data_IF_322122331022
#
_entry.id   IF_322122331022
#
_cell.length_a   1.000
_cell.length_b   1.000
_cell.length_c   1.000
_cell.angle_alpha   90.00
_cell.angle_beta   90.00
_cell.angle_gamma   90.00
#
_symmetry.space_group_name_H-M   'P 1'
#
loop_
_entity.id
_entity.type
_entity.pdbx_description
1 polymer ?
#
# COMPACT_ATOMS: atom_id res chain seq x y z
N UNK A 1 0.65 11.72 13.59
CA UNK A 1 1.13 12.62 13.47
C UNK A 1 0.29 13.68 14.76
N UNK A 2 -1.25 14.21 14.45
CA UNK A 2 -1.64 14.58 15.52
C UNK A 2 -1.61 14.11 17.51
N UNK A 3 -1.67 12.26 17.17
CA UNK A 3 -1.19 12.02 18.89
C UNK A 3 -0.27 12.90 19.25
N UNK A 4 0.83 12.32 18.53
CA UNK A 4 2.26 12.62 19.08
C UNK A 4 2.52 14.52 19.34
N UNK A 5 1.63 15.22 18.85
CA UNK A 5 1.61 16.47 18.67
C UNK A 5 0.55 16.78 20.30
N UNK A 6 -0.33 15.85 20.18
CA UNK A 6 -0.77 16.00 21.49
C UNK A 6 -0.25 15.81 22.73
N UNK A 7 0.64 14.73 22.64
CA UNK A 7 1.74 13.65 23.40
C UNK A 7 2.79 15.72 23.51
N UNK A 8 3.71 15.99 22.55
CA UNK A 8 4.40 16.97 22.88
C UNK A 8 3.90 18.25 23.41
N UNK A 9 2.52 18.89 23.08
CA UNK A 9 1.63 19.57 23.92
C UNK A 9 1.47 19.83 25.23
N UNK A 10 1.46 18.09 25.93
CA UNK A 10 1.00 18.33 26.97
C UNK A 10 1.98 18.16 27.86
N UNK A 11 3.26 17.63 27.59
CA UNK A 11 4.42 17.87 28.03
C UNK A 11 4.96 19.08 28.23
N UNK A 12 5.25 19.65 27.35
CA UNK A 12 5.70 21.60 26.94
C UNK A 12 4.90 21.97 27.62
N UNK A 13 3.23 21.76 27.79
CA UNK A 13 2.75 22.90 28.35
C UNK A 13 2.42 22.46 30.13
N UNK A 14 3.17 21.96 30.70
CA UNK A 14 3.59 21.44 32.20
C UNK A 14 4.56 21.74 31.84
N UNK A 15 5.56 22.16 31.84
CA UNK A 15 6.81 22.12 31.92
C UNK A 15 7.00 24.12 31.85
N UNK A 16 6.27 24.51 30.69
CA UNK A 16 7.10 25.72 30.19
C UNK A 16 5.40 26.90 30.67
N UNK A 17 4.54 26.38 31.17
CA UNK A 17 3.13 26.84 31.69
C UNK A 17 2.24 27.87 30.70
N UNK A 18 2.02 26.95 29.70
CA UNK A 18 1.00 27.78 28.48
C UNK A 18 -0.14 26.43 28.16
N UNK A 19 -1.48 27.09 27.62
CA UNK A 19 -2.33 26.61 27.51
C UNK A 19 -2.57 26.25 25.50
N UNK A 20 -2.47 24.78 25.64
CA UNK A 20 -2.86 24.40 24.51
C UNK A 20 -4.07 24.03 23.33
N UNK A 21 -4.34 24.36 22.32
CA UNK A 21 -5.24 23.43 21.76
C UNK A 21 -4.59 22.39 20.50
N UNK A 22 -5.33 21.51 20.28
CA UNK A 22 -4.72 20.45 19.06
C UNK A 22 -5.34 19.81 18.35
N UNK A 23 -6.85 19.91 17.24
CA UNK A 23 -7.41 19.96 16.91
C UNK A 23 -7.48 19.49 15.41
N UNK A 24 -7.87 18.73 14.99
CA UNK A 24 -8.09 18.19 13.55
C UNK A 24 -9.10 19.22 12.55
N UNK A 25 -9.53 19.11 11.11
CA UNK A 25 -10.18 19.75 10.61
C UNK A 25 -11.40 19.46 10.85
N UNK A 26 -12.03 18.04 11.00
CA UNK A 26 -13.18 17.65 11.02
C UNK A 26 -14.19 18.48 12.82
N UNK A 27 -13.36 18.14 13.69
CA UNK A 27 -13.33 19.56 15.04
C UNK A 27 -13.42 20.50 15.46
N UNK A 28 -12.95 21.18 14.48
CA UNK A 28 -11.88 22.95 14.47
C UNK A 28 -13.43 23.39 14.70
N UNK A 29 -14.19 23.41 13.93
CA UNK A 29 -15.25 24.38 14.27
C UNK A 29 -16.12 24.52 15.53
N UNK A 30 -15.70 23.59 16.50
CA UNK A 30 -16.54 23.95 17.71
C UNK A 30 -15.48 24.64 18.63
N UNK A 31 -14.41 24.93 18.40
CA UNK A 31 -13.21 25.69 18.95
C UNK A 31 -12.63 27.16 18.28
N UNK A 32 -13.34 27.45 17.07
CA UNK A 32 -13.53 28.71 16.19
C UNK A 32 -13.21 30.11 17.40
N UNK A 33 -13.72 30.11 18.71
CA UNK A 33 -13.38 31.20 19.51
C UNK A 33 -12.40 31.19 20.15
N UNK A 34 -12.02 29.86 20.71
CA UNK A 34 -10.33 29.56 21.03
C UNK A 34 -8.96 29.89 20.32
N UNK A 35 -9.59 29.49 19.01
CA UNK A 35 -8.81 29.79 17.99
C UNK A 35 -8.57 31.35 17.29
N UNK A 36 -9.34 32.10 17.58
CA UNK A 36 -9.10 33.45 17.52
C UNK A 36 -8.35 34.07 18.88
N UNK A 37 -8.60 33.49 19.66
CA UNK A 37 -7.87 33.58 21.05
C UNK A 37 -6.61 33.64 21.16
N UNK A 38 -6.14 32.64 20.04
CA UNK A 38 -4.49 32.15 20.59
C UNK A 38 -3.18 32.95 20.16
N UNK A 39 -2.83 32.89 20.77
CA UNK A 39 -0.96 33.62 20.75
C UNK A 39 -0.26 33.59 19.46
N UNK A 40 -0.25 31.82 19.34
CA UNK A 40 0.22 31.51 18.16
C UNK A 40 -0.70 30.08 17.76
N UNK A 41 -0.49 30.21 16.00
CA UNK A 41 -1.12 29.28 15.48
C UNK A 41 -0.39 28.29 13.92
N UNK A 42 -0.71 27.19 14.57
CA UNK A 42 -0.25 26.24 13.45
C UNK A 42 -1.38 25.53 12.37
N UNK A 43 -1.55 25.74 11.27
CA UNK A 43 -2.24 24.55 10.43
C UNK A 43 -1.60 24.13 9.42
N UNK A 44 -1.95 22.94 9.74
CA UNK A 44 -2.22 21.61 8.91
C UNK A 44 -3.13 21.01 8.43
N UNK A 45 -3.95 21.73 7.45
CA UNK A 45 -4.97 21.12 6.72
C UNK A 45 -5.10 21.46 5.34
N UNK A 46 -5.51 20.34 4.50
CA UNK A 46 -6.28 20.12 3.73
C UNK A 46 -7.20 21.00 2.98
N UNK A 47 -8.12 21.39 3.83
CA UNK A 47 -9.47 22.25 3.82
C UNK A 47 -9.84 22.63 5.23
N UNK A 48 -9.90 23.78 5.88
CA UNK A 48 -10.56 24.46 6.93
C UNK A 48 -12.25 24.77 7.14
N UNK A 49 -12.95 24.64 7.69
CA UNK A 49 -14.11 25.47 7.89
C UNK A 49 -14.10 27.19 8.02
N UNK A 50 -14.82 27.47 7.19
CA UNK A 50 -15.26 28.97 7.02
C UNK A 50 -15.09 29.64 7.87
N UNK A 51 -15.54 29.21 8.95
CA UNK A 51 -15.60 29.90 10.32
C UNK A 51 -14.28 29.73 11.13
N UNK A 52 -13.58 29.03 10.51
CA UNK A 52 -12.22 28.62 11.43
C UNK A 52 -11.53 29.78 10.66
N UNK A 53 -11.17 29.65 9.12
CA UNK A 53 -10.23 30.39 8.35
C UNK A 53 -10.67 31.96 9.20
N UNK A 54 -12.03 32.50 9.12
CA UNK A 54 -12.22 33.70 9.62
C UNK A 54 -12.07 33.98 11.22
N UNK A 55 -11.69 33.05 12.06
CA UNK A 55 -11.34 33.12 13.21
C UNK A 55 -10.06 33.58 13.02
N UNK A 56 -8.98 32.62 12.68
CA UNK A 56 -7.52 32.85 12.38
C UNK A 56 -7.54 33.89 11.64
N UNK A 57 -8.24 35.11 10.27
CA UNK A 57 -7.71 35.77 9.82
C UNK A 57 -8.28 36.99 11.30
N UNK A 58 -9.16 36.97 12.06
CA UNK A 58 -9.59 37.65 12.71
C UNK A 58 -8.53 37.64 14.31
N UNK A 59 -7.57 36.64 14.38
CA UNK A 59 -7.09 36.25 15.39
C UNK A 59 -5.94 37.47 15.64
N UNK A 60 -5.66 37.45 16.97
CA UNK A 60 -4.49 38.62 17.44
C UNK A 60 -3.20 37.99 17.36
N UNK A 61 -3.27 36.29 17.18
CA UNK A 61 -1.98 35.71 17.39
C UNK A 61 -1.23 36.38 16.50
N UNK A 62 0.37 36.28 17.23
CA UNK A 62 1.54 37.28 16.80
C UNK A 62 2.19 36.31 16.00
N UNK A 63 1.85 35.40 15.56
CA UNK A 63 2.54 34.22 14.78
C UNK A 63 1.65 33.34 14.28
N UNK A 64 1.33 33.37 12.76
CA UNK A 64 0.36 31.87 12.50
C UNK A 64 1.22 31.19 11.07
N UNK A 65 1.66 30.12 11.48
CA UNK A 65 2.05 29.40 10.06
C UNK A 65 1.09 28.32 9.28
N UNK A 66 1.40 28.58 8.52
CA UNK A 66 0.59 27.48 7.20
C UNK A 66 1.56 26.61 6.89
N UNK A 67 1.51 25.33 6.96
CA UNK A 67 2.04 24.15 5.99
C UNK A 67 1.62 23.55 5.12
N UNK A 68 0.49 24.33 4.91
CA UNK A 68 -0.29 23.74 3.79
C UNK A 68 -0.46 25.02 2.56
N UNK A 69 -0.36 24.55 1.46
CA UNK A 69 -0.13 25.62 0.32
C UNK A 69 -1.76 26.41 0.02
N UNK A 70 -2.41 25.43 0.24
CA UNK A 70 -4.15 26.13 0.34
C UNK A 70 -4.18 27.28 1.46
N UNK A 71 -3.42 27.27 2.45
CA UNK A 71 -3.82 28.00 3.63
C UNK A 71 -2.90 29.13 3.69
N UNK A 72 -1.66 29.30 2.69
CA UNK A 72 -0.63 29.74 2.74
C UNK A 72 -0.47 31.73 3.06
N UNK A 73 -1.71 31.94 2.61
CA UNK A 73 -2.54 33.28 2.55
C UNK A 73 -2.68 33.61 4.40
N UNK A 74 -3.31 32.73 5.40
CA UNK A 74 -3.68 32.96 6.36
C UNK A 74 -2.08 32.92 7.50
N UNK A 75 -0.95 32.88 6.47
CA UNK A 75 0.17 32.86 7.52
C UNK A 75 0.89 34.15 7.54
N UNK A 76 1.30 34.50 9.05
CA UNK A 76 1.71 35.81 9.66
C UNK A 76 2.88 35.55 10.76
N UNK A 77 3.94 36.45 10.47
CA UNK A 77 5.07 36.64 11.07
C UNK A 77 6.38 36.83 10.49
N UNK A 78 7.70 37.11 10.93
CA UNK A 78 8.81 37.59 9.53
C UNK A 78 9.04 36.10 8.79
N UNK A 79 9.66 36.08 8.00
CA UNK A 79 9.52 34.94 6.84
C UNK A 79 10.58 33.77 7.21
N UNK A 80 11.46 34.29 7.85
CA UNK A 80 12.65 33.40 8.69
C UNK A 80 12.03 32.52 9.62
N UNK A 81 11.21 33.11 10.72
CA UNK A 81 10.61 32.40 11.54
C UNK A 81 9.36 31.41 10.78
N UNK A 82 8.57 32.04 9.85
CA UNK A 82 7.96 31.01 8.94
C UNK A 82 8.27 29.75 8.44
N UNK A 83 9.26 30.30 7.49
CA UNK A 83 10.43 29.25 6.88
C UNK A 83 11.07 27.95 7.74
N UNK A 84 11.36 28.57 9.00
CA UNK A 84 12.31 27.38 9.95
C UNK A 84 11.04 26.77 10.37
N UNK A 85 9.82 27.14 10.89
CA UNK A 85 8.67 26.61 11.34
C UNK A 85 8.22 25.40 10.35
N UNK A 86 8.27 25.76 9.01
CA UNK A 86 7.89 24.91 7.90
C UNK A 86 8.91 23.90 8.13
N UNK A 87 10.55 24.06 8.12
CA UNK A 87 11.31 23.17 8.45
C UNK A 87 11.47 22.06 9.27
N UNK A 88 10.88 22.45 10.59
CA UNK A 88 10.96 21.29 11.83
C UNK A 88 9.95 20.70 11.29
N UNK A 89 8.60 21.37 10.59
CA UNK A 89 7.11 20.40 10.16
C UNK A 89 7.46 19.52 9.46
N UNK A 90 8.20 20.05 8.45
CA UNK A 90 8.36 19.14 7.18
C UNK A 90 8.84 17.84 7.23
N UNK A 91 10.50 18.61 8.33
CA UNK A 91 11.53 17.00 8.17
C UNK A 91 10.76 16.16 9.30
N UNK A 92 9.84 16.39 10.04
CA UNK A 92 8.91 15.65 10.78
C UNK A 92 9.95 14.75 12.15
N UNK A 93 8.89 14.04 12.83
CA UNK A 93 9.64 13.37 13.57
C UNK A 93 9.37 14.07 15.15
N UNK A 94 9.06 13.51 16.11
CA UNK A 94 9.04 13.91 17.69
C UNK A 94 10.06 15.32 18.27
N UNK A 95 11.64 14.93 17.79
CA UNK A 95 12.36 16.17 18.41
C UNK A 95 12.02 17.33 17.54
N UNK A 96 11.71 17.11 16.22
CA UNK A 96 11.31 18.55 15.40
C UNK A 96 10.17 19.16 15.84
N UNK A 97 9.43 17.61 16.05
CA UNK A 97 8.00 18.59 16.47
C UNK A 97 8.09 19.34 17.48
N UNK A 98 8.69 18.85 18.72
CA UNK A 98 9.09 19.71 19.94
C UNK A 98 9.51 21.16 19.42
N UNK A 99 10.69 20.95 19.06
CA UNK A 99 11.18 22.35 18.55
C UNK A 99 10.73 23.27 17.63
N UNK A 100 9.42 22.36 17.17
CA UNK A 100 8.62 23.32 16.22
C UNK A 100 7.73 24.30 17.21
N UNK A 101 7.50 23.08 17.98
CA UNK A 101 6.48 24.31 19.57
C UNK A 101 7.24 25.35 20.10
N UNK A 102 8.26 24.69 20.87
CA UNK A 102 9.30 25.87 21.55
C UNK A 102 9.88 27.18 20.77
N UNK A 103 9.93 26.81 19.63
CA UNK A 103 10.22 27.77 18.38
C UNK A 103 8.85 28.72 18.24
N UNK A 104 7.92 28.39 18.29
CA UNK A 104 6.72 29.08 18.33
C UNK A 104 6.46 30.00 19.28
N UNK A 105 6.80 29.25 20.43
CA UNK A 105 6.97 29.68 21.92
C UNK A 105 7.65 30.86 21.86
N UNK A 106 9.14 30.74 21.82
CA UNK A 106 10.09 31.57 21.55
C UNK A 106 9.93 32.72 21.26
N UNK A 107 9.08 32.59 19.73
CA UNK A 107 9.38 34.19 18.78
C UNK A 107 7.71 34.66 19.50
N UNK A 108 6.94 34.15 20.18
CA UNK A 108 5.72 34.59 21.11
C UNK A 108 6.13 35.52 22.48
N UNK A 109 7.45 35.59 22.78
CA UNK A 109 8.16 36.06 23.59
C UNK A 109 8.50 35.11 25.03
N UNK A 110 8.61 33.70 24.74
CA UNK A 110 9.12 32.88 25.49
C UNK A 110 10.43 33.00 25.57
N UNK A 111 10.88 32.81 27.14
CA UNK A 111 12.69 32.38 26.82
C UNK A 111 12.66 31.07 27.01
N UNK A 112 13.20 30.66 25.88
CA UNK A 112 13.06 29.06 25.76
C UNK A 112 14.31 28.94 24.53
N UNK A 113 15.21 27.78 24.88
CA UNK A 113 15.84 27.90 23.97
C UNK A 113 15.90 26.65 22.82
N UNK A 114 15.83 26.66 21.92
CA UNK A 114 15.49 25.92 20.78
C UNK A 114 16.63 25.06 19.76
N UNK A 115 16.87 24.10 19.66
CA UNK A 115 17.91 23.10 18.99
C UNK A 115 17.32 23.29 17.18
N UNK A 116 18.34 23.23 16.99
CA UNK A 116 18.61 23.33 15.11
C UNK A 116 17.43 21.81 14.70
N UNK A 117 17.59 22.17 13.53
CA UNK A 117 16.76 20.93 12.82
C UNK A 117 17.29 19.50 13.13
N UNK A 118 16.50 18.58 13.67
CA UNK A 118 16.98 17.72 13.68
C UNK A 118 16.76 16.72 12.84
N UNK A 119 18.32 15.83 11.78
CA UNK A 119 17.66 15.24 10.26
C UNK A 119 17.45 13.55 11.20
N UNK A 120 16.08 13.53 9.65
CA UNK A 120 15.70 12.03 10.15
C UNK A 120 15.45 11.59 9.16
N UNK A 121 16.35 10.14 8.87
CA UNK A 121 15.99 9.52 7.34
C UNK A 121 14.85 9.65 6.53
N UNK A 122 15.03 9.85 5.12
CA UNK A 122 13.55 10.08 4.22
C UNK A 122 13.65 9.01 3.89
N UNK A 123 14.13 7.90 3.96
CA UNK A 123 13.96 6.34 3.46
C UNK A 123 14.88 5.71 4.56
N UNK A 124 14.70 3.93 4.97
CA UNK A 124 15.32 3.40 5.21
C UNK A 124 15.11 1.98 5.92
N UNK A 125 15.35 0.65 6.51
CA UNK A 125 15.13 -0.16 7.02
C UNK A 125 13.88 -0.10 7.95
N UNK A 126 13.27 -0.07 8.66
CA UNK A 126 12.72 -0.70 10.00
C UNK A 126 12.00 -1.95 10.11
N UNK A 127 12.32 -2.72 10.82
CA UNK A 127 11.93 -3.53 11.59
C UNK A 127 11.76 -3.72 12.91
N UNK A 128 10.13 -4.13 13.50
CA UNK A 128 9.55 -3.78 14.37
C UNK A 128 10.61 -3.97 15.93
N UNK A 129 11.37 -5.47 15.13
CA UNK A 129 11.66 -5.85 16.60
C UNK A 129 13.47 -5.40 16.62
N UNK A 130 14.12 -4.74 15.41
CA UNK A 130 15.44 -4.78 15.53
C UNK A 130 15.88 -3.01 15.16
N UNK A 131 15.15 -2.44 14.69
CA UNK A 131 14.92 -1.19 14.72
C UNK A 131 15.33 -0.85 12.93
N UNK A 132 15.84 0.69 13.59
CA UNK A 132 16.27 1.37 11.86
C UNK A 132 17.73 0.94 11.13
N UNK A 133 17.52 0.54 10.32
CA UNK A 133 19.20 0.63 9.34
C UNK A 133 18.95 1.72 7.89
N UNK A 134 20.16 2.33 7.85
CA UNK A 134 20.68 2.75 6.81
C UNK A 134 20.78 1.96 5.23
N UNK A 135 21.51 0.97 5.62
CA UNK A 135 21.84 -0.14 4.64
C UNK A 135 21.21 -1.34 4.59
N UNK A 136 21.01 -2.25 3.13
CA UNK A 136 20.36 -3.29 3.16
C UNK A 136 21.92 -4.35 3.98
N UNK A 137 22.56 -4.26 3.37
CA UNK A 137 23.72 -5.14 4.15
C UNK A 137 23.77 -5.26 5.67
N UNK A 138 24.29 -4.02 5.84
CA UNK A 138 23.77 -3.63 7.52
C UNK A 138 23.15 -4.55 8.00
N UNK A 139 21.86 -4.91 7.67
CA UNK A 139 20.52 -5.11 7.98
C UNK A 139 20.56 -6.65 7.77
N UNK A 140 20.98 -7.12 6.96
CA UNK A 140 21.06 -8.23 6.01
C UNK A 140 22.01 -9.33 7.03
N UNK A 141 23.15 -8.71 7.83
CA UNK A 141 24.24 -9.49 8.77
C UNK A 141 23.13 -9.58 9.99
N UNK A 142 22.45 -8.86 10.38
CA UNK A 142 21.63 -9.26 11.83
C UNK A 142 20.17 -9.99 11.53
N UNK A 143 20.21 -10.15 10.16
CA UNK A 143 18.45 -10.58 9.85
C UNK A 143 18.67 -11.59 8.60
N UNK A 144 19.55 -13.12 8.92
CA UNK A 144 19.62 -14.07 7.64
C UNK A 144 18.49 -14.96 7.83
N UNK A 145 17.33 -14.17 6.76
CA UNK A 145 16.23 -15.05 6.80
C UNK A 145 15.87 -14.97 5.38
N UNK A 146 16.05 -16.55 4.00
CA UNK A 146 15.24 -16.53 3.46
C UNK A 146 14.54 -17.64 2.69
N UNK A 147 13.17 -16.91 2.01
CA UNK A 147 13.45 -16.28 0.95
C UNK A 147 13.10 -14.91 1.61
N UNK A 148 13.49 -13.81 1.08
CA UNK A 148 13.30 -12.48 1.31
C UNK A 148 11.79 -11.73 0.62
N UNK A 149 11.26 -10.92 1.45
CA UNK A 149 9.92 -10.14 0.98
C UNK A 149 10.20 -8.92 1.02
N UNK A 150 10.17 -7.83 0.41
CA UNK A 150 10.43 -6.92 -0.03
C UNK A 150 8.65 -5.83 0.90
N UNK A 151 8.84 -4.99 1.69
CA UNK A 151 7.86 -4.51 2.52
C UNK A 151 7.70 -3.08 2.19
N UNK A 152 7.40 -2.59 1.74
CA UNK A 152 7.41 -0.87 1.28
C UNK A 152 6.03 -0.25 2.11
N UNK A 153 6.52 0.85 3.17
CA UNK A 153 5.75 1.64 3.73
C UNK A 153 5.85 3.04 3.72
N UNK A 154 4.86 4.00 3.96
CA UNK A 154 5.10 5.37 4.00
C UNK A 154 6.33 5.77 5.83
N UNK A 155 7.02 6.55 5.24
CA UNK A 155 7.92 7.01 6.59
C UNK A 155 6.94 7.02 7.15
N UNK A 156 5.85 8.63 7.03
CA UNK A 156 4.66 8.80 8.23
C UNK A 156 4.32 7.86 8.94
N UNK A 157 4.22 6.54 8.92
CA UNK A 157 3.57 5.43 9.68
C UNK A 157 4.76 5.01 10.65
N UNK A 158 6.13 4.98 10.54
CA UNK A 158 7.62 4.60 11.28
C UNK A 158 7.45 5.71 12.22
N UNK A 159 7.56 7.06 11.39
CA UNK A 159 8.03 8.44 12.07
C UNK A 159 7.43 8.43 13.30
N UNK A 160 5.68 8.41 13.10
CA UNK A 160 4.70 8.70 13.78
C UNK A 160 4.35 7.32 14.58
N UNK A 161 4.66 6.21 14.71
CA UNK A 161 4.21 4.90 15.29
C UNK A 161 3.23 4.59 14.77
N UNK A 162 1.92 4.67 13.96
CA UNK A 162 1.11 4.39 13.20
C UNK A 162 1.51 2.45 12.48
N UNK A 163 2.18 2.20 12.82
CA UNK A 163 2.52 1.06 12.49
C UNK A 163 2.06 -0.35 12.31
N UNK A 164 0.18 -0.44 12.93
CA UNK A 164 -0.33 -1.84 13.37
C UNK A 164 -0.57 -2.53 12.22
N UNK A 165 -0.69 -2.32 10.95
CA UNK A 165 -0.56 -2.79 9.65
C UNK A 165 0.58 -3.33 8.73
N UNK A 166 1.32 -2.68 9.50
CA UNK A 166 2.73 -2.96 8.41
C UNK A 166 2.96 -4.09 9.49
N UNK A 167 3.27 -4.02 11.10
CA UNK A 167 3.53 -4.70 12.13
C UNK A 167 2.46 -6.40 11.95
N UNK A 168 1.71 -6.46 11.10
CA UNK A 168 0.94 -7.06 11.10
C UNK A 168 1.28 -8.40 10.33
N UNK A 169 2.03 -7.52 8.78
CA UNK A 169 2.48 -7.74 7.63
C UNK A 169 3.30 -8.45 8.11
N UNK A 170 4.29 -8.16 8.89
CA UNK A 170 5.77 -8.90 9.43
C UNK A 170 5.39 -9.99 10.41
N UNK A 171 4.33 -9.91 10.97
CA UNK A 171 4.46 -11.12 12.00
C UNK A 171 3.95 -11.97 10.89
N UNK A 172 2.92 -11.69 10.18
CA UNK A 172 2.28 -12.95 8.75
C UNK A 172 3.33 -13.01 8.18
N UNK A 173 4.42 -12.73 7.31
CA UNK A 173 4.67 -13.22 7.01
C UNK A 173 6.11 -14.18 7.51
N UNK A 174 6.77 -13.49 8.52
CA UNK A 174 7.90 -14.57 9.43
C UNK A 174 6.87 -15.68 10.14
N UNK A 175 5.69 -15.87 10.35
CA UNK A 175 5.04 -17.10 10.29
C UNK A 175 4.94 -18.25 9.40
N UNK A 176 4.80 -17.46 8.21
CA UNK A 176 4.98 -18.57 6.94
C UNK A 176 6.32 -18.99 6.42
N UNK A 177 7.44 -18.38 7.26
CA UNK A 177 8.72 -18.72 7.21
C UNK A 177 9.67 -17.53 6.44
N UNK A 178 8.54 -16.84 5.94
CA UNK A 178 9.78 -15.70 4.81
C UNK A 178 10.54 -15.03 5.94
N UNK A 179 11.69 -14.56 5.50
CA UNK A 179 12.49 -13.21 5.55
C UNK A 179 11.52 -12.14 5.24
N UNK A 180 11.54 -11.00 6.20
CA UNK A 180 11.09 -9.43 5.73
C UNK A 180 12.48 -8.53 5.73
N UNK A 181 12.56 -7.84 4.36
CA UNK A 181 12.91 -6.58 4.02
C UNK A 181 11.96 -5.37 4.00
N UNK A 182 11.58 -4.88 5.38
CA UNK A 182 11.05 -3.95 5.84
C UNK A 182 11.12 -2.33 5.39
N UNK A 183 10.86 -1.55 4.52
CA UNK A 183 11.28 -0.17 4.10
C UNK A 183 10.72 0.88 4.03
N UNK A 184 10.65 1.58 4.56
CA UNK A 184 10.08 3.03 5.26
C UNK A 184 10.47 3.71 3.62
N UNK A 185 9.60 4.93 3.56
CA UNK A 185 9.88 5.89 2.25
C UNK A 185 9.09 7.27 2.15
N UNK A 186 9.97 8.22 2.28
CA UNK A 186 8.99 9.12 2.01
C UNK A 186 8.31 9.37 0.50
N UNK A 187 8.68 8.70 -0.76
CA UNK A 187 7.83 8.11 -1.50
C UNK A 187 7.61 9.21 -2.43
N UNK A 188 7.89 10.74 -2.63
CA UNK A 188 7.59 11.41 -3.45
C UNK A 188 9.09 12.55 -3.63
N UNK A 189 9.09 12.53 -4.72
CA UNK A 189 10.46 14.08 -4.55
C UNK A 189 10.22 15.36 -4.14
N UNK A 190 10.71 16.04 -2.94
CA UNK A 190 10.24 16.93 -3.10
C UNK A 190 12.08 18.09 -3.33
N UNK A 191 11.81 19.20 -4.37
CA UNK A 191 12.71 19.77 -5.14
C UNK A 191 13.26 20.75 -4.18
N UNK A 192 13.35 20.49 -2.89
CA UNK A 192 13.77 21.78 -1.56
C UNK A 192 14.80 20.64 -0.68
N UNK A 193 14.02 19.79 -0.52
CA UNK A 193 13.81 18.86 0.56
C UNK A 193 15.59 17.14 0.17
N UNK A 194 15.36 17.66 -1.28
CA UNK A 194 16.20 16.28 -2.09
C UNK A 194 15.19 14.68 -1.71
N UNK A 195 14.04 15.00 -1.32
CA UNK A 195 13.60 13.65 -0.86
C UNK A 195 13.55 12.45 -1.62
N UNK A 196 14.00 11.48 -1.76
CA UNK A 196 13.66 10.15 -2.61
C UNK A 196 12.60 9.53 -2.51
N UNK A 197 11.91 9.32 -4.08
CA UNK A 197 10.67 8.42 -4.73
C UNK A 197 10.56 7.08 -3.98
N UNK A 198 9.77 6.79 -4.54
CA UNK A 198 9.37 5.14 -4.45
C UNK A 198 10.90 4.42 -4.91
N UNK A 199 10.68 4.69 -6.33
CA UNK A 199 11.45 4.25 -7.00
C UNK A 199 13.31 4.37 -6.39
N UNK A 200 13.61 5.21 -6.02
CA UNK A 200 14.90 5.57 -5.24
C UNK A 200 14.62 4.23 -4.04
N UNK A 201 13.69 4.03 -3.53
CA UNK A 201 13.86 3.21 -2.45
C UNK A 201 14.13 1.92 -2.82
N UNK A 202 13.09 1.50 -3.87
CA UNK A 202 13.31 0.39 -4.60
C UNK A 202 15.06 -0.23 -4.47
N UNK A 203 15.76 1.07 -5.95
CA UNK A 203 17.00 0.96 -6.57
C UNK A 203 17.90 0.77 -5.58
N UNK A 204 17.84 1.44 -4.01
CA UNK A 204 18.81 1.77 -2.97
C UNK A 204 18.54 0.19 -1.93
N UNK A 205 17.69 -0.11 -1.67
CA UNK A 205 17.28 -1.23 -0.67
C UNK A 205 17.09 -2.63 -1.22
N UNK A 206 15.82 -2.95 -2.50
CA UNK A 206 15.84 -3.99 -2.63
C UNK A 206 16.90 -4.78 -3.58
N UNK A 207 18.05 -3.80 -3.97
CA UNK A 207 19.29 -4.30 -4.60
C UNK A 207 20.16 -4.40 -4.04
N UNK A 208 21.20 -5.55 -4.15
CA UNK A 208 22.64 -5.59 -3.81
C UNK A 208 23.63 -5.66 -5.38
N UNK A 209 24.70 -5.11 -5.29
CA UNK A 209 25.30 -4.94 -6.36
C UNK A 209 24.95 -5.15 -7.62
N UNK A 210 23.82 -4.61 -7.79
CA UNK A 210 23.00 -4.82 -9.10
C UNK A 210 22.07 -6.00 -9.33
N UNK A 211 22.05 -6.59 -8.13
CA UNK A 211 20.91 -7.69 -8.14
C UNK A 211 19.92 -7.81 -6.84
N UNK A 212 18.63 -8.28 -7.34
CA UNK A 212 17.37 -7.94 -6.76
C UNK A 212 18.04 -9.35 -5.30
N UNK A 213 17.64 -8.56 -4.34
CA UNK A 213 17.56 -9.35 -3.14
C UNK A 213 16.15 -9.59 -2.69
N UNK A 214 15.27 -9.53 -3.24
CA UNK A 214 13.95 -10.04 -2.60
C UNK A 214 13.47 -10.62 -3.36
N UNK A 215 12.49 -11.77 -2.80
CA UNK A 215 11.88 -13.01 -3.94
C UNK A 215 10.36 -12.77 -4.47
N UNK A 216 9.82 -11.39 -3.69
CA UNK A 216 8.64 -10.61 -3.59
C UNK A 216 8.45 -9.27 -2.89
N UNK A 217 7.63 -8.01 -3.77
CA UNK A 217 7.37 -7.16 -3.02
C UNK A 217 5.82 -7.24 -2.45
N UNK A 218 5.59 -6.25 -1.22
CA UNK A 218 4.82 -6.25 -0.37
C UNK A 218 4.41 -4.56 -0.96
N UNK A 219 3.48 -3.61 -1.52
CA UNK A 219 3.48 -2.46 -1.42
C UNK A 219 2.33 -1.97 -0.68
N UNK A 220 2.50 -1.41 0.71
CA UNK A 220 2.02 -1.33 1.54
C UNK A 220 1.54 0.54 1.57
N UNK A 221 2.07 1.16 0.46
CA UNK A 221 2.08 2.73 0.39
C UNK A 221 0.67 2.78 -0.34
N UNK A 222 0.39 3.82 -1.18
CA UNK A 222 -0.82 4.88 -1.99
C UNK A 222 -0.27 5.34 -2.90
N UNK A 223 -1.26 5.75 -3.94
CA UNK A 223 -0.91 5.80 -5.32
C UNK A 223 -0.25 5.48 -6.29
N UNK A 224 0.64 5.68 -7.21
CA UNK A 224 1.62 4.62 -7.96
C UNK A 224 2.48 4.59 -7.28
N UNK A 225 2.90 3.49 -7.80
CA UNK A 225 4.35 3.13 -7.22
C UNK A 225 5.44 3.76 -8.37
N UNK A 226 5.10 3.89 -9.47
CA UNK A 226 6.23 4.46 -10.32
C UNK A 226 5.84 5.79 -10.12
N UNK A 227 6.57 6.72 -10.85
CA UNK A 227 6.21 7.95 -11.32
C UNK A 227 5.78 8.16 -12.52
N UNK A 228 4.81 8.76 -13.00
CA UNK A 228 3.99 9.02 -14.00
C UNK A 228 4.26 10.83 -14.52
N UNK A 229 5.07 11.40 -13.57
CA UNK A 229 5.34 12.34 -13.93
C UNK A 229 4.18 13.40 -13.23
N UNK A 230 4.13 14.75 -13.87
CA UNK A 230 3.13 16.09 -13.41
C UNK A 230 1.84 15.54 -13.84
N UNK A 231 0.39 15.57 -13.55
CA UNK A 231 -0.64 15.47 -13.96
C UNK A 231 -0.31 17.08 -15.18
N UNK A 232 -1.34 16.66 -16.34
CA UNK A 232 -1.51 17.75 -17.61
C UNK A 232 -0.41 17.16 -18.56
N UNK A 233 0.57 16.55 -18.29
CA UNK A 233 1.85 16.48 -19.33
C UNK A 233 1.28 15.12 -19.97
N UNK A 234 1.25 15.44 -21.54
CA UNK A 234 1.28 14.50 -22.68
C UNK A 234 1.55 12.82 -23.06
N UNK A 235 2.67 13.08 -22.03
CA UNK A 235 3.29 12.22 -21.96
C UNK A 235 3.42 10.99 -20.84
N UNK A 236 2.71 11.61 -20.05
CA UNK A 236 2.77 10.95 -18.58
C UNK A 236 2.80 9.39 -18.25
N UNK A 237 2.05 8.35 -19.16
CA UNK A 237 2.50 7.09 -19.48
C UNK A 237 3.31 6.57 -20.03
N UNK A 238 4.01 7.37 -20.65
CA UNK A 238 5.17 6.57 -21.59
C UNK A 238 6.33 6.63 -20.60
N UNK A 239 6.75 6.28 -19.11
CA UNK A 239 8.00 6.73 -18.42
C UNK A 239 8.46 4.75 -18.77
N UNK A 240 9.65 4.95 -19.28
CA UNK A 240 10.40 3.66 -19.60
C UNK A 240 11.42 3.47 -18.43
N UNK A 241 11.36 4.13 -17.52
CA UNK A 241 12.36 4.07 -16.31
C UNK A 241 11.89 3.09 -15.40
N UNK A 242 10.62 3.83 -14.61
CA UNK A 242 10.26 2.79 -13.86
C UNK A 242 10.06 1.59 -14.41
N UNK A 243 9.32 1.21 -15.27
CA UNK A 243 9.33 0.25 -16.00
C UNK A 243 10.45 -0.86 -16.20
N UNK A 244 11.29 -0.21 -16.31
CA UNK A 244 12.69 -1.18 -16.82
C UNK A 244 13.45 -1.02 -15.15
N UNK A 245 13.00 -0.58 -14.03
CA UNK A 245 13.53 -0.83 -13.01
C UNK A 245 12.25 -2.07 -12.19
N UNK A 246 11.41 -2.00 -12.12
CA UNK A 246 10.13 -2.90 -12.13
C UNK A 246 10.88 -4.50 -12.92
N UNK A 247 11.27 -4.25 -14.32
CA UNK A 247 12.09 -5.24 -14.68
C UNK A 247 13.07 -6.06 -14.33
N UNK A 248 13.91 -5.26 -14.23
CA UNK A 248 15.27 -5.34 -13.34
C UNK A 248 15.06 -6.07 -12.15
N UNK A 249 14.13 -5.81 -11.16
CA UNK A 249 13.67 -6.61 -10.17
C UNK A 249 12.88 -7.73 -10.37
N UNK A 250 12.24 -7.69 -10.97
CA UNK A 250 11.35 -9.24 -11.87
C UNK A 250 11.21 -10.09 -10.97
N UNK A 251 10.46 -9.31 -9.84
CA UNK A 251 9.81 -10.32 -8.70
C UNK A 251 8.14 -9.70 -8.91
N UNK A 252 7.16 -10.67 -8.13
CA UNK A 252 5.63 -10.32 -7.80
C UNK A 252 5.53 -9.30 -7.09
N UNK A 253 4.73 -8.20 -7.23
CA UNK A 253 4.83 -7.25 -6.22
C UNK A 253 3.35 -6.61 -6.17
N UNK A 254 2.93 -7.21 -4.59
CA UNK A 254 1.24 -7.21 -4.07
C UNK A 254 1.02 -6.15 -3.77
N UNK A 255 0.04 -5.54 -3.82
CA UNK A 255 -0.85 -4.09 -3.21
C UNK A 255 -2.09 -4.80 -2.19
N UNK A 256 -2.03 -4.81 -1.05
CA UNK A 256 -3.05 -4.68 -0.04
C UNK A 256 -3.86 -3.61 -0.26
N UNK A 257 -5.08 -4.01 -0.29
CA UNK A 257 -5.72 -2.48 -0.12
C UNK A 257 -6.51 -2.13 1.38
N UNK A 258 -6.48 -1.04 1.47
CA UNK A 258 -7.02 -0.34 2.76
C UNK A 258 -8.07 0.76 2.97
N UNK A 259 -9.02 0.51 3.39
CA UNK A 259 -10.05 1.44 3.63
C UNK A 259 -9.65 2.81 4.55
N UNK A 260 -9.90 3.66 3.62
CA UNK A 260 -9.65 5.39 4.61
C UNK A 260 -10.67 5.86 5.26
N UNK A 261 -12.01 5.47 4.96
CA UNK A 261 -13.41 5.83 5.68
C UNK A 261 -13.89 4.76 6.30
N UNK A 262 -14.06 3.67 5.82
CA UNK A 262 -14.47 2.43 7.01
C UNK A 262 -13.73 2.10 7.48
N UNK A 263 -14.19 1.47 8.88
CA UNK A 263 -13.79 0.34 9.62
C UNK A 263 -13.64 -1.02 9.17
N UNK A 264 -13.30 -2.15 9.67
CA UNK A 264 -13.50 -3.05 9.42
C UNK A 264 -14.99 -4.15 9.49
N UNK A 265 -16.07 -3.77 10.70
CA UNK A 265 -17.02 -4.01 10.55
C UNK A 265 -18.33 -3.45 8.95
N UNK A 266 -17.92 -2.33 8.98
CA UNK A 266 -18.38 -1.62 8.07
C UNK A 266 -18.09 -2.17 6.93
N UNK A 267 -16.66 -2.73 6.30
CA UNK A 267 -15.86 -3.00 5.48
C UNK A 267 -17.00 -4.42 5.29
N UNK A 268 -17.00 -5.26 6.31
CA UNK A 268 -17.67 -6.64 6.33
C UNK A 268 -19.20 -6.85 5.74
N UNK A 269 -20.01 -5.32 6.08
CA UNK A 269 -21.15 -5.38 5.63
C UNK A 269 -21.67 -4.55 4.36
N UNK A 270 -19.97 -3.87 4.27
CA UNK A 270 -20.80 -3.33 2.26
C UNK A 270 -20.63 -4.09 1.65
N UNK A 271 -21.65 -4.57 0.44
CA UNK A 271 -21.66 -5.33 -0.69
C UNK A 271 -20.81 -4.68 -2.08
N UNK A 272 -20.37 -3.58 -1.99
CA UNK A 272 -19.56 -2.71 -2.18
C UNK A 272 -17.94 -2.70 -2.00
N UNK A 273 -17.92 -3.12 -0.86
CA UNK A 273 -16.44 -3.62 -0.53
C UNK A 273 -15.62 -2.20 0.21
N UNK A 274 -14.71 -1.78 -0.74
CA UNK A 274 -14.02 -0.30 -0.24
C UNK A 274 -14.65 0.74 -0.64
N UNK A 275 -14.26 1.99 0.19
CA UNK A 275 -14.46 3.49 -0.19
C UNK A 275 -13.64 3.49 -1.67
N UNK A 276 -14.25 4.45 -2.35
CA UNK A 276 -14.02 5.27 -3.62
C UNK A 276 -13.26 5.28 -3.66
N UNK A 277 -12.67 6.43 -2.98
CA UNK A 277 -10.89 6.96 -2.86
C UNK A 277 -9.81 5.77 -2.82
N UNK A 278 -10.49 5.12 -1.50
CA UNK A 278 -9.13 4.03 -1.58
C UNK A 278 -9.22 2.70 -2.45
N UNK A 279 -10.17 3.29 -3.18
CA UNK A 279 -10.14 2.04 -4.83
C UNK A 279 -9.16 2.95 -5.68
N UNK A 280 -9.29 4.12 -6.23
CA UNK A 280 -8.42 4.93 -7.08
C UNK A 280 -7.06 4.79 -6.34
N UNK A 281 -6.52 4.78 -5.02
CA UNK A 281 -5.79 4.91 -4.35
C UNK A 281 -4.90 3.91 -4.30
N UNK A 282 -5.48 2.71 -3.90
CA UNK A 282 -5.02 1.58 -3.40
C UNK A 282 -5.32 0.20 -4.61
N UNK A 283 -5.85 0.31 -5.39
CA UNK A 283 -6.35 -0.42 -6.52
C UNK A 283 -5.96 0.16 -7.60
N UNK A 284 -6.84 0.93 -8.18
CA UNK A 284 -6.58 1.33 -9.99
C UNK A 284 -5.11 2.41 -9.93
N UNK A 285 -4.90 2.84 -9.33
CA UNK A 285 -3.46 3.54 -9.77
C UNK A 285 -2.11 2.28 -9.62
N UNK A 286 -2.20 1.90 -8.83
CA UNK A 286 -1.48 0.28 -8.44
C UNK A 286 -1.53 -0.67 -9.93
N UNK A 287 -2.72 -0.62 -10.01
CA UNK A 287 -2.92 -1.73 -11.42
C UNK A 287 -2.45 -1.40 -12.57
N UNK A 288 -2.24 0.04 -12.67
CA UNK A 288 -1.82 0.83 -14.24
C UNK A 288 -0.16 0.32 -13.95
N UNK A 289 0.45 0.29 -13.08
CA UNK A 289 1.58 0.05 -12.44
C UNK A 289 2.15 -1.36 -12.85
N UNK A 290 1.06 -2.08 -13.02
CA UNK A 290 1.25 -3.70 -13.23
C UNK A 290 1.12 -4.71 -11.28
N UNK A 291 1.04 -3.64 -10.04
CA UNK A 291 0.56 -4.45 -9.08
C UNK A 291 -0.38 -5.61 -8.61
N UNK A 292 -0.29 -6.44 -8.09
CA UNK A 292 -1.66 -7.65 -8.01
C UNK A 292 -1.81 -8.00 -6.82
N UNK A 293 -3.17 -8.41 -6.47
CA UNK A 293 -4.06 -8.93 -5.44
C UNK A 293 -3.89 -7.79 -4.57
N UNK A 294 -5.19 -6.88 -5.11
CA UNK A 294 -5.70 -6.11 -4.05
C UNK A 294 -6.59 -6.90 -3.10
N UNK A 295 -5.78 -7.01 -1.99
CA UNK A 295 -6.40 -7.79 -0.98
C UNK A 295 -6.75 -6.93 0.11
N UNK A 296 -7.89 -6.64 0.73
CA UNK A 296 -8.15 -6.00 1.90
C UNK A 296 -7.54 -6.55 3.27
N UNK A 297 -6.13 -5.32 3.63
CA UNK A 297 -6.20 -5.95 5.00
C UNK A 297 -6.07 -4.70 6.30
N UNK A 298 -6.59 -3.42 5.79
CA UNK A 298 -7.33 -2.63 7.24
C UNK A 298 -8.47 -1.65 6.80
N UNK A 299 -9.19 -1.04 7.76
CA UNK A 299 -10.00 -0.48 7.95
C UNK A 299 -9.51 0.67 8.62
N UNK A 300 -9.95 1.99 8.85
CA UNK A 300 -9.52 3.40 9.60
C UNK A 300 -10.67 3.01 10.66
N UNK A 301 -10.18 3.83 12.13
CA UNK A 301 -10.73 3.80 13.42
C UNK A 301 -10.54 5.43 13.65
N UNK A 302 -11.29 5.95 13.80
CA UNK A 302 -11.11 7.76 14.25
C UNK A 302 -10.92 7.24 15.72
N UNK A 303 -9.99 7.76 17.02
CA UNK A 303 -10.51 8.01 18.33
C UNK A 303 -10.65 9.61 18.74
N UNK A 304 -11.20 9.19 19.65
CA UNK A 304 -12.18 10.67 20.93
C UNK A 304 -10.83 12.04 20.49
N UNK A 305 -9.86 12.16 19.69
CA UNK A 305 -8.95 12.89 19.76
C UNK A 305 -8.98 13.57 18.10
N UNK A 306 -9.79 12.70 17.53
CA UNK A 306 -9.75 12.87 15.67
C UNK A 306 -8.76 12.60 15.15
N UNK A 307 -7.74 11.38 15.64
CA UNK A 307 -6.45 10.68 15.45
C UNK A 307 -7.01 9.94 14.86
N UNK A 308 -7.05 9.61 13.08
CA UNK A 308 -7.16 8.12 12.28
C UNK A 308 -6.19 6.71 12.56
N UNK A 309 -6.72 6.01 12.77
CA UNK A 309 -5.51 4.83 13.07
C UNK A 309 -5.74 3.28 12.43
N UNK A 310 -5.30 2.85 11.36
CA UNK A 310 -5.60 1.58 11.17
C UNK A 310 -6.01 0.51 11.42
N UNK A 311 -6.76 -0.26 11.86
CA UNK A 311 -6.90 -1.18 12.11
C UNK A 311 -6.96 -2.38 11.35
N UNK A 312 -6.19 -3.55 11.59
CA UNK A 312 -5.92 -4.71 10.80
C UNK A 312 -7.37 -5.44 10.67
N UNK A 313 -7.41 -6.40 9.51
CA UNK A 313 -8.19 -7.34 9.86
C UNK A 313 -7.12 -8.50 9.40
N UNK A 314 -6.14 -9.41 10.52
CA UNK A 314 -5.71 -10.37 10.75
C UNK A 314 -5.94 -11.41 10.09
N UNK A 315 -7.04 -12.00 9.66
CA UNK A 315 -7.36 -13.09 8.74
C UNK A 315 -6.23 -12.91 7.36
N UNK A 316 -6.57 -11.52 6.71
CA UNK A 316 -6.23 -11.07 5.25
C UNK A 316 -4.87 -11.05 5.32
N UNK A 317 -4.49 -10.41 6.64
CA UNK A 317 -2.72 -10.36 6.55
C UNK A 317 -1.89 -11.71 6.47
N UNK A 318 -2.46 -12.51 7.05
CA UNK A 318 -2.12 -14.05 7.02
C UNK A 318 -2.70 -15.09 5.71
N UNK A 319 -3.56 -14.40 4.71
CA UNK A 319 -3.65 -14.93 3.77
C UNK A 319 -2.88 -14.13 2.75
N UNK A 320 -2.70 -13.09 2.82
CA UNK A 320 -1.77 -12.43 1.82
C UNK A 320 -0.22 -12.84 1.63
N UNK A 321 -0.16 -13.27 3.64
CA UNK A 321 1.98 -14.21 3.31
C UNK A 321 1.76 -15.44 3.04
N UNK A 322 0.44 -15.78 2.95
CA UNK A 322 0.00 -17.72 2.18
C UNK A 322 0.54 -16.79 0.89
N UNK A 323 -0.42 -15.80 -0.10
CA UNK A 323 -0.60 -15.63 -1.31
C UNK A 323 1.25 -15.27 -1.82
N UNK A 324 1.85 -14.46 -1.21
CA UNK A 324 3.07 -14.36 -1.18
C UNK A 324 4.00 -15.12 -1.49
N UNK A 325 3.62 -16.62 -0.37
CA UNK A 325 4.62 -17.50 -0.40
C UNK A 325 4.63 -18.50 -1.51
N UNK A 326 3.13 -18.92 -2.28
CA UNK A 326 2.83 -19.22 -3.07
C UNK A 326 3.21 -18.80 -4.34
N UNK A 327 3.54 -17.58 -4.84
CA UNK A 327 4.22 -16.72 -5.57
C UNK A 327 5.86 -17.04 -5.42
N UNK A 328 6.29 -17.02 -4.49
CA UNK A 328 7.91 -17.55 -4.48
C UNK A 328 7.98 -18.86 -4.68
N UNK A 329 7.37 -19.69 -4.21
CA UNK A 329 7.11 -20.98 -4.30
C UNK A 329 7.52 -21.51 -5.53
N UNK A 330 6.44 -20.99 -6.59
CA UNK A 330 5.61 -21.62 -8.07
C UNK A 330 7.55 -20.06 -8.78
N UNK A 331 7.70 -19.14 -8.47
CA UNK A 331 9.22 -18.75 -8.70
C UNK A 331 10.26 -20.22 -9.08
N UNK A 332 10.35 -20.31 -7.63
CA UNK A 332 11.41 -21.76 -7.49
C UNK A 332 11.14 -22.76 -8.06
N UNK A 333 9.73 -23.38 -8.21
CA UNK A 333 9.74 -24.92 -9.22
C UNK A 333 10.47 -24.61 -10.41
N UNK A 334 11.09 -25.86 -10.65
CA UNK A 334 11.56 -26.29 -12.06
C UNK A 334 9.88 -26.44 -13.18
N UNK A 335 10.52 -26.15 -14.21
CA UNK A 335 8.50 -26.14 -15.14
C UNK A 335 8.33 -27.51 -15.07
N UNK A 336 8.71 -28.43 -15.02
CA UNK A 336 8.67 -29.94 -14.77
C UNK A 336 7.60 -30.05 -13.90
N UNK A 337 7.72 -29.50 -12.65
CA UNK A 337 7.05 -29.42 -11.39
C UNK A 337 6.17 -28.71 -11.12
N UNK A 338 5.54 -27.70 -12.09
CA UNK A 338 4.72 -27.01 -12.04
C UNK A 338 3.37 -27.36 -12.89
N UNK A 339 1.87 -27.45 -11.99
CA UNK A 339 1.03 -27.71 -12.25
C UNK A 339 0.21 -26.57 -12.73
N UNK A 340 -0.56 -26.57 -14.01
CA UNK A 340 -1.67 -25.38 -14.57
C UNK A 340 -2.65 -26.03 -14.67
N UNK A 341 -3.87 -25.29 -14.13
CA UNK A 341 -5.27 -25.73 -14.06
C UNK A 341 -5.53 -24.38 -14.98
N UNK A 342 -6.34 -24.51 -16.45
CA UNK A 342 -6.95 -24.17 -17.48
C UNK A 342 -8.25 -24.25 -17.01
N UNK A 343 -9.28 -22.96 -16.65
CA UNK A 343 -10.59 -23.03 -16.55
C UNK A 343 -11.40 -22.45 -17.74
N UNK A 344 -12.45 -23.41 -18.02
CA UNK A 344 -12.84 -23.04 -19.61
C UNK A 344 -14.58 -22.55 -19.23
N UNK A 345 -14.54 -21.63 -19.79
CA UNK A 345 -16.21 -20.38 -19.42
C UNK A 345 -16.72 -22.04 -20.04
N UNK A 346 -17.91 -21.93 -19.70
CA UNK A 346 -19.25 -22.83 -20.63
C UNK A 346 -20.58 -22.23 -20.04
N UNK A 347 -21.44 -21.38 -20.82
CA UNK A 347 -22.47 -20.97 -20.89
C UNK A 347 -23.48 -21.64 -20.73
N UNK A 348 -24.09 -21.92 -19.70
CA UNK A 348 -25.07 -22.97 -19.56
C UNK A 348 -26.62 -22.39 -21.12
N UNK A 349 -27.20 -23.34 -21.86
CA UNK A 349 -28.15 -23.35 -22.05
C UNK A 349 -27.95 -22.74 -23.65
N UNK A 350 -26.86 -23.01 -24.17
CA UNK A 350 -26.43 -23.20 -25.91
C UNK A 350 -26.20 -24.48 -26.06
N UNK A 351 -26.58 -25.34 -27.25
CA UNK A 351 -26.00 -26.69 -27.36
C UNK A 351 -24.87 -26.85 -27.39
N UNK A 352 -24.44 -27.80 -26.10
CA UNK A 352 -23.50 -27.94 -25.35
C UNK A 352 -22.06 -28.07 -25.93
N UNK A 353 -22.22 -28.82 -27.13
CA UNK A 353 -21.30 -29.04 -27.90
C UNK A 353 -20.60 -28.11 -28.51
N UNK A 354 -21.32 -26.82 -29.06
CA UNK A 354 -21.16 -25.91 -29.53
C UNK A 354 -20.69 -24.72 -28.76
N UNK A 355 -20.34 -24.63 -27.61
CA UNK A 355 -20.47 -23.63 -26.40
C UNK A 355 -19.20 -23.93 -25.47
N UNK A 356 -18.45 -24.82 -25.52
CA UNK A 356 -17.65 -25.71 -25.05
C UNK A 356 -16.12 -24.51 -25.10
N UNK A 357 -15.57 -24.51 -23.86
CA UNK A 357 -14.61 -23.12 -23.85
C UNK A 357 -14.91 -21.83 -24.62
N UNK A 358 -16.16 -21.14 -24.90
CA UNK A 358 -16.46 -19.74 -25.06
C UNK A 358 -15.53 -18.37 -24.29
N UNK A 359 -15.02 -17.80 -25.47
CA UNK A 359 -14.20 -16.37 -25.01
C UNK A 359 -14.49 -15.22 -26.33
N UNK A 360 -14.87 -14.37 -26.36
CA UNK A 360 -15.71 -13.02 -26.95
C UNK A 360 -14.38 -12.63 -27.67
N UNK A 361 -13.93 -12.97 -28.94
CA UNK A 361 -12.74 -12.12 -30.08
C UNK A 361 -11.50 -13.23 -29.68
N UNK A 362 -11.82 -14.60 -29.33
CA UNK A 362 -10.58 -15.86 -28.94
C UNK A 362 -11.42 -16.86 -29.46
N UNK A 363 -10.58 -17.34 -30.69
CA UNK A 363 -10.77 -19.15 -30.62
C UNK A 363 -9.93 -19.23 -29.34
N UNK A 364 -10.75 -19.94 -28.55
CA UNK A 364 -10.20 -20.14 -27.08
C UNK A 364 -9.48 -21.79 -27.15
N UNK A 365 -10.29 -22.53 -28.01
CA UNK A 365 -9.24 -24.57 -28.12
C UNK A 365 -8.17 -24.25 -28.85
N UNK A 366 -8.47 -23.30 -30.03
CA UNK A 366 -7.17 -23.11 -30.63
C UNK A 366 -5.59 -22.12 -30.23
N UNK A 367 -6.06 -21.17 -29.00
CA UNK A 367 -4.83 -20.69 -28.47
C UNK A 367 -5.11 -21.74 -27.06
N UNK A 368 -5.29 -22.60 -26.91
CA UNK A 368 -5.54 -23.73 -25.55
C UNK A 368 -4.14 -24.18 -26.22
N UNK A 369 -4.32 -25.06 -27.43
CA UNK A 369 -3.41 -25.72 -27.90
C UNK A 369 -1.89 -25.32 -28.33
N UNK A 370 -2.19 -24.25 -27.97
CA UNK A 370 -0.79 -23.34 -29.12
C UNK A 370 -0.47 -22.93 -27.43
N UNK A 371 -0.99 -22.59 -26.43
CA UNK A 371 -0.21 -22.45 -24.98
C UNK A 371 0.70 -23.81 -24.49
N UNK A 372 -0.41 -25.29 -24.95
CA UNK A 372 0.01 -26.47 -24.49
C UNK A 372 1.25 -27.10 -24.79
N UNK A 373 1.25 -26.51 -26.23
CA UNK A 373 2.84 -26.74 -27.26
C UNK A 373 3.98 -25.81 -26.65
N UNK A 374 3.59 -24.93 -26.58
CA UNK A 374 4.78 -23.87 -26.10
C UNK A 374 4.91 -23.77 -24.85
N UNK A 375 4.37 -24.31 -23.64
CA UNK A 375 4.63 -24.76 -22.27
C UNK A 375 5.51 -26.21 -22.48
N UNK A 376 4.77 -27.40 -23.49
CA UNK A 376 5.99 -28.26 -23.62
C UNK A 376 7.23 -28.05 -23.90
N UNK A 377 7.38 -26.65 -25.04
CA UNK A 377 8.95 -26.19 -25.38
C UNK A 377 9.59 -25.62 -24.48
N UNK A 378 8.81 -25.21 -23.49
CA UNK A 378 9.02 -24.39 -22.24
C UNK A 378 9.67 -25.50 -21.46
N UNK A 379 9.36 -27.13 -21.29
CA UNK A 379 10.34 -27.76 -20.73
C UNK A 379 9.08 -28.03 -19.41
N UNK A 380 7.64 -27.41 -19.52
CA UNK A 380 6.57 -28.05 -19.12
C UNK A 380 6.34 -29.57 -19.34
N UNK A 381 5.67 -30.21 -18.44
CA UNK A 381 5.57 -32.17 -18.35
C UNK A 381 3.82 -31.82 -18.79
N UNK A 382 3.46 -32.11 -20.27
CA UNK A 382 2.44 -32.31 -20.98
C UNK A 382 2.60 -33.51 -22.23
N UNK A 383 2.15 -34.57 -21.90
CA UNK A 383 1.73 -35.64 -22.53
C UNK A 383 0.88 -35.48 -23.24
N UNK A 384 1.02 -35.62 -24.57
CA UNK A 384 -0.21 -35.75 -26.05
C UNK A 384 -1.12 -34.79 -26.16
N UNK A 385 -0.41 -33.19 -25.78
CA UNK A 385 -1.13 -32.50 -26.01
C UNK A 385 -1.82 -32.80 -27.71
N UNK A 386 -3.21 -31.85 -27.73
CA UNK A 386 -3.94 -31.90 -29.26
C UNK A 386 -3.32 -31.46 -30.09
N UNK A 387 -3.35 -31.54 -31.49
CA UNK A 387 -2.65 -31.15 -32.65
C UNK A 387 -3.53 -29.83 -32.60
N UNK A 388 -4.69 -29.42 -32.56
CA UNK A 388 -5.40 -28.54 -33.10
C UNK A 388 -7.08 -28.27 -32.03
N UNK A 389 -7.32 -27.03 -32.30
CA UNK A 389 -8.37 -26.39 -31.24
C UNK A 389 -9.81 -27.83 -31.73
N UNK A 390 -9.72 -28.37 -32.91
CA UNK A 390 -10.41 -29.36 -32.83
C UNK A 390 -10.10 -30.63 -32.11
N UNK A 391 -9.18 -30.92 -31.98
CA UNK A 391 -8.71 -32.03 -31.31
C UNK A 391 -9.34 -31.86 -29.77
N UNK A 392 -8.56 -30.75 -28.89
CA UNK A 392 -8.84 -30.28 -28.06
C UNK A 392 -10.34 -30.15 -27.52
N UNK A 393 -11.55 -30.23 -27.97
CA UNK A 393 -12.53 -30.11 -28.41
C UNK A 393 -12.94 -31.30 -28.30
N UNK A 394 -12.71 -32.55 -28.77
CA UNK A 394 -12.76 -34.01 -29.25
C UNK A 394 -12.78 -34.71 -27.42
N UNK A 395 -11.02 -34.13 -27.34
CA UNK A 395 -10.79 -34.72 -26.07
C UNK A 395 -11.64 -34.50 -24.95
N UNK A 396 -12.28 -33.25 -24.77
CA UNK A 396 -13.26 -32.68 -23.63
C UNK A 396 -14.23 -33.58 -24.08
N UNK A 397 -15.13 -33.73 -24.75
CA UNK A 397 -16.50 -34.26 -24.97
C UNK A 397 -15.93 -35.88 -24.92
N UNK A 398 -14.85 -36.22 -25.38
CA UNK A 398 -14.42 -37.72 -25.12
C UNK A 398 -14.05 -38.17 -23.50
N UNK A 399 -13.94 -37.42 -22.88
CA UNK A 399 -13.81 -37.04 -21.42
C UNK A 399 -14.83 -36.97 -21.07
N UNK A 400 -16.21 -36.46 -21.58
CA UNK A 400 -17.03 -35.91 -20.61
C UNK A 400 -16.97 -34.41 -19.47
N UNK A 401 -15.99 -33.75 -19.85
CA UNK A 401 -14.92 -32.98 -18.97
C UNK A 401 -16.62 -31.57 -19.46
N UNK A 402 -17.47 -31.64 -19.46
CA UNK A 402 -18.58 -30.78 -19.55
C UNK A 402 -19.39 -30.71 -18.31
N UNK A 403 -20.37 -29.67 -18.47
CA UNK A 403 -21.32 -28.97 -17.40
C UNK A 403 -22.33 -29.29 -18.06
N UNK A 404 -22.57 -30.74 -18.18
CA UNK A 404 -24.07 -31.50 -18.53
C UNK A 404 -24.24 -32.61 -17.93
N UNK A 405 -25.68 -32.73 -16.85
CA UNK A 405 -25.56 -33.39 -15.80
C UNK A 405 -27.13 -33.91 -16.09
N UNK A 406 -27.91 -33.53 -17.17
CA UNK A 406 -29.28 -34.31 -17.30
C UNK A 406 -28.80 -35.48 -18.18
N UNK A 407 -27.92 -35.67 -18.98
CA UNK A 407 -27.96 -37.13 -20.01
C UNK A 407 -26.49 -37.69 -19.51
N UNK A 408 -25.95 -36.93 -18.83
CA UNK A 408 -23.93 -37.96 -18.04
C UNK A 408 -24.09 -38.15 -16.86
N UNK A 409 -24.15 -39.65 -16.69
CA UNK A 409 -24.31 -39.77 -15.14
C UNK A 409 -22.80 -39.69 -14.16
N UNK A 410 -22.71 -39.43 -13.19
CA UNK A 410 -21.29 -39.54 -12.78
C UNK A 410 -20.30 -40.80 -13.02
N UNK A 411 -21.14 -42.10 -13.28
CA UNK A 411 -20.28 -43.32 -13.68
C UNK A 411 -19.63 -43.13 -14.74
N UNK A 412 -20.18 -42.63 -16.00
CA UNK A 412 -20.21 -42.33 -16.80
C UNK A 412 -19.10 -41.24 -17.07
N UNK A 413 -18.46 -40.18 -16.14
CA UNK A 413 -17.90 -39.25 -16.16
C UNK A 413 -16.35 -39.99 -15.53
N UNK A 414 -16.41 -40.98 -14.47
CA UNK A 414 -15.45 -41.36 -13.66
C UNK A 414 -15.12 -42.43 -14.67
N UNK A 415 -16.06 -43.59 -15.66
CA UNK A 415 -15.19 -44.52 -16.64
C UNK A 415 -14.46 -43.37 -17.31
N UNK A 416 -14.91 -42.05 -18.21
CA UNK A 416 -14.23 -41.35 -19.30
C UNK A 416 -12.90 -40.36 -18.50
N UNK A 417 -12.78 -40.98 -17.25
CA UNK A 417 -11.12 -40.43 -16.68
C UNK A 417 -11.20 -39.02 -15.96
N UNK A 418 -12.53 -38.70 -16.15
CA UNK A 418 -12.86 -37.32 -15.52
C UNK A 418 -13.50 -37.64 -13.89
N UNK A 419 -13.13 -36.01 -12.92
CA UNK A 419 -12.77 -36.27 -11.67
C UNK A 419 -14.06 -35.27 -11.64
N UNK A 420 -15.42 -36.21 -10.31
CA UNK A 420 -16.23 -35.34 -10.04
C UNK A 420 -16.30 -35.90 -7.96
N UNK A 421 -16.55 -33.93 -7.77
CA UNK A 421 -16.09 -34.72 -6.13
C UNK A 421 -17.74 -34.01 -5.76
N UNK A 422 -18.63 -35.00 -5.13
CA UNK A 422 -19.99 -34.48 -4.86
C UNK A 422 -19.91 -33.85 -3.45
N UNK A 423 -19.89 -32.41 -3.80
CA UNK A 423 -19.95 -31.59 -2.48
C UNK A 423 -20.96 -31.55 -1.68
N UNK A 424 -21.79 -32.15 -0.97
CA UNK A 424 -22.78 -32.37 0.22
C UNK A 424 -22.49 -30.62 0.74
N UNK A 425 -23.33 -29.82 -0.38
CA UNK A 425 -23.47 -28.89 0.51
C UNK A 425 -24.58 -28.92 2.04
N UNK A 426 -23.84 -28.95 2.89
CA UNK A 426 -24.96 -28.61 4.00
C UNK A 426 -24.77 -27.17 4.40
N UNK A 427 -26.53 -27.02 4.40
CA UNK A 427 -26.95 -25.71 3.16
C UNK A 427 -27.22 -25.34 5.21
#
# INVERSE_FOLDING_TARGET
>A
MLHVMHKILKEESKELGFDFLAVSDFSSEEYANKIAESDAIFIYAYELPDVVEKAIENSKAKIVVSASDNHIHLSRGPSDVLNMAIAYFKTGGEANLRNLVRFMLKNIGLDIDVEDVCEVPWHGIYHPKLGVFTKTEEYLQKYDRRPLVGVLIHRSYWLYGNTEHFEAVVEALESERLGVLPVFTHGWKDAVLNTPTKEDSIREFFFLNGKPVVDAVINLTYFFLLDHGRAGKKERFRDTEGVRLLKMLNVPIIQPCFSSSQNVGEWKENPQGIDYLSQIYTIIMPEVDGLIEPIYLAGTKINDEGVKTFKVYREHARYIAQRVRRWIELRRKKPEERRIAIILINPPCKSLEASVAVGFGLDVPESIVRLLHKLKEDGYRIENPPEDGNGLIKLILERKAISEFRWTSVEEIVEKGGAVEVETRLR
#
